data_IF_848070541070
#
_entry.id   IF_848070541070
#
_cell.length_a   1.000
_cell.length_b   1.000
_cell.length_c   1.000
_cell.angle_alpha   90.00
_cell.angle_beta   90.00
_cell.angle_gamma   90.00
#
_symmetry.space_group_name_H-M   'P 1'
#
loop_
_entity.id
_entity.type
_entity.pdbx_description
1 polymer ?
#
# COMPACT_ATOMS: atom_id res chain seq x y z
N UNK A 1 5.78 12.05 -18.26
CA UNK A 1 6.27 10.62 -18.18
C UNK A 1 6.20 9.55 -17.90
N UNK A 2 5.76 8.99 -16.47
CA UNK A 2 5.09 7.82 -15.98
C UNK A 2 3.59 7.96 -16.42
N UNK A 3 2.99 8.63 -16.21
CA UNK A 3 1.52 8.53 -16.89
C UNK A 3 1.35 7.56 -18.38
N UNK A 4 2.40 8.61 -19.38
CA UNK A 4 2.43 7.82 -20.80
C UNK A 4 3.08 6.36 -20.38
N UNK A 5 3.93 5.96 -19.58
CA UNK A 5 4.25 4.42 -19.79
C UNK A 5 3.35 4.01 -19.04
N UNK A 6 2.62 4.26 -18.28
CA UNK A 6 1.57 3.42 -17.59
C UNK A 6 -0.01 3.35 -18.60
N UNK A 7 -0.52 3.92 -19.51
CA UNK A 7 -1.12 4.43 -20.67
C UNK A 7 -0.78 3.37 -21.42
N UNK A 8 0.74 3.21 -22.23
CA UNK A 8 0.94 2.24 -23.35
C UNK A 8 1.38 1.56 -23.23
N UNK A 9 1.98 1.06 -21.58
CA UNK A 9 2.68 -0.24 -21.25
C UNK A 9 2.20 -0.54 -19.78
N UNK A 10 0.90 -1.16 -19.81
CA UNK A 10 0.25 -1.09 -18.19
C UNK A 10 0.83 -2.63 -17.67
N UNK A 11 1.39 -2.97 -18.43
CA UNK A 11 2.25 -4.14 -18.06
C UNK A 11 3.87 -3.88 -17.35
N UNK A 12 4.04 -2.76 -18.11
CA UNK A 12 5.67 -2.53 -17.72
C UNK A 12 5.30 -1.77 -16.20
N UNK A 13 6.47 -2.37 -15.31
CA UNK A 13 6.74 -2.25 -13.86
C UNK A 13 6.91 -0.17 -13.41
N UNK A 14 8.08 -0.23 -15.10
CA UNK A 14 8.29 1.03 -14.70
C UNK A 14 8.07 2.41 -14.65
N UNK A 15 6.62 2.59 -15.27
CA UNK A 15 5.90 3.57 -15.11
C UNK A 15 5.42 3.74 -13.67
N UNK A 16 4.80 3.12 -13.23
CA UNK A 16 4.19 3.14 -11.69
C UNK A 16 5.62 2.85 -10.62
N UNK A 17 6.84 2.47 -10.80
CA UNK A 17 7.96 2.93 -9.89
C UNK A 17 8.54 4.37 -10.31
N UNK A 18 8.43 5.15 -11.43
CA UNK A 18 8.47 6.20 -11.68
C UNK A 18 7.70 7.18 -10.82
N UNK A 19 5.92 6.84 -11.38
CA UNK A 19 5.32 7.17 -10.42
C UNK A 19 5.19 7.68 -9.10
N UNK A 20 5.39 6.33 -8.21
CA UNK A 20 5.77 6.55 -6.76
C UNK A 20 6.95 6.98 -6.57
N UNK A 21 7.95 7.03 -7.16
CA UNK A 21 9.15 7.67 -7.07
C UNK A 21 9.05 9.48 -6.90
N UNK A 22 7.92 10.12 -8.21
CA UNK A 22 8.01 11.10 -8.60
C UNK A 22 6.96 12.11 -6.84
N UNK A 23 6.11 10.88 -6.42
CA UNK A 23 5.25 11.40 -5.36
C UNK A 23 5.61 11.50 -4.64
N UNK A 24 6.73 10.02 -4.04
CA UNK A 24 6.84 10.15 -2.84
C UNK A 24 8.59 10.78 -2.03
N UNK A 25 9.33 11.58 -3.36
CA UNK A 25 10.61 11.80 -3.00
C UNK A 25 10.32 13.58 -2.36
N UNK A 26 9.53 14.30 -2.49
CA UNK A 26 9.56 15.51 -2.04
C UNK A 26 9.11 15.22 -0.57
N UNK A 27 8.44 14.11 0.14
CA UNK A 27 8.15 13.70 1.20
C UNK A 27 9.54 12.97 2.35
N UNK A 28 10.10 13.91 2.91
CA UNK A 28 11.39 13.57 3.51
C UNK A 28 11.40 13.63 5.04
N UNK A 29 10.20 13.85 5.74
CA UNK A 29 9.68 14.04 7.07
C UNK A 29 8.29 13.40 7.31
N UNK A 30 7.88 12.80 8.30
CA UNK A 30 6.05 12.47 8.48
C UNK A 30 5.19 13.81 9.35
N UNK A 31 3.70 14.18 8.53
CA UNK A 31 3.31 14.96 8.89
C UNK A 31 3.33 14.97 10.36
N UNK A 32 2.94 16.44 11.04
CA UNK A 32 2.83 17.10 12.52
C UNK A 32 1.64 15.87 12.59
N UNK A 33 1.49 15.28 13.73
CA UNK A 33 0.92 14.77 14.57
C UNK A 33 0.53 15.71 16.02
N UNK A 34 -1.17 15.18 15.99
CA UNK A 34 -1.37 15.32 17.37
C UNK A 34 -0.82 14.46 18.68
N UNK A 35 -1.00 14.97 20.24
CA UNK A 35 -0.62 13.89 21.17
C UNK A 35 -1.16 12.52 20.89
N UNK A 36 -2.47 12.52 20.39
CA UNK A 36 -3.38 10.97 19.87
C UNK A 36 -2.66 10.11 18.30
N UNK A 37 -1.88 11.01 17.63
CA UNK A 37 -1.41 10.30 16.31
C UNK A 37 -2.04 11.02 15.19
N UNK A 38 -3.36 12.11 15.66
CA UNK A 38 -3.57 12.19 13.76
C UNK A 38 -3.10 13.54 13.75
N UNK A 39 -3.09 13.51 12.21
CA UNK A 39 -2.50 14.23 11.43
C UNK A 39 -4.19 15.40 10.70
N UNK A 40 -2.96 16.07 10.16
CA UNK A 40 -4.32 17.44 9.49
C UNK A 40 -4.66 17.21 8.33
N UNK A 41 -4.48 15.80 7.86
CA UNK A 41 -4.70 15.23 6.28
C UNK A 41 -5.86 15.03 6.15
N UNK A 42 -6.34 15.32 5.51
CA UNK A 42 -7.74 14.61 5.34
C UNK A 42 -7.74 13.23 4.48
N UNK A 43 -8.57 12.32 4.80
CA UNK A 43 -8.44 10.98 4.40
C UNK A 43 -9.11 11.20 3.08
N UNK A 44 -9.23 9.60 2.09
CA UNK A 44 -10.47 9.46 0.91
C UNK A 44 -11.55 9.11 1.95
N UNK A 45 -12.65 9.61 1.03
CA UNK A 45 -14.08 9.40 1.56
C UNK A 45 -14.40 7.43 1.58
N UNK A 46 -14.78 7.47 2.94
CA UNK A 46 -15.04 6.40 3.17
C UNK A 46 -16.11 5.40 2.00
N UNK A 47 -16.79 6.56 1.24
CA UNK A 47 -17.46 5.61 0.70
C UNK A 47 -16.82 5.59 -0.93
N UNK A 48 -16.31 6.34 -1.07
CA UNK A 48 -15.07 6.49 -2.59
C UNK A 48 -14.52 5.03 -2.20
N UNK A 49 -13.65 4.52 -0.88
CA UNK A 49 -13.22 3.57 -0.68
C UNK A 49 -13.84 2.35 -0.80
N UNK A 50 -14.87 2.52 0.05
CA UNK A 50 -16.45 1.25 -0.42
C UNK A 50 -16.51 0.89 -1.63
N UNK A 51 -16.70 1.69 -2.67
CA UNK A 51 -16.49 1.82 -3.89
C UNK A 51 -16.12 0.76 -4.91
N UNK A 52 -14.36 1.51 -4.56
CA UNK A 52 -13.63 0.46 -5.06
C UNK A 52 -13.32 -0.71 -4.59
N UNK A 53 -13.51 -0.90 -3.15
CA UNK A 53 -13.39 -2.35 -3.03
C UNK A 53 -14.44 -3.34 -3.05
N UNK A 54 -15.70 -2.77 -4.04
CA UNK A 54 -17.05 -3.75 -4.35
C UNK A 54 -16.99 -3.90 -5.45
N UNK A 55 -16.06 -3.52 -6.67
CA UNK A 55 -15.85 -3.12 -8.39
C UNK A 55 -14.17 -4.41 -7.95
N UNK A 56 -13.61 -4.59 -7.17
CA UNK A 56 -12.50 -5.20 -6.97
C UNK A 56 -12.59 -6.74 -7.62
N UNK A 57 -13.57 -7.52 -7.21
CA UNK A 57 -14.29 -8.57 -7.80
C UNK A 57 -14.28 -8.80 -9.20
N UNK A 58 -14.87 -7.58 -9.97
CA UNK A 58 -14.89 -7.35 -11.79
C UNK A 58 -14.44 -6.62 -11.43
N UNK A 59 -12.77 -6.25 -11.67
CA UNK A 59 -11.58 -5.21 -11.79
C UNK A 59 -11.63 -4.87 -13.42
N UNK A 60 -11.58 -3.86 -13.71
CA UNK A 60 -11.10 -3.07 -15.21
C UNK A 60 -10.43 -2.60 -15.30
N UNK A 61 -9.57 -2.04 -16.35
CA UNK A 61 -8.78 -1.27 -16.51
C UNK A 61 -9.19 0.28 -15.65
N UNK A 62 -10.48 0.97 -15.91
CA UNK A 62 -10.97 2.45 -15.60
C UNK A 62 -11.22 2.23 -13.97
N UNK A 63 -11.42 0.91 -12.77
CA UNK A 63 -10.93 0.91 -11.84
C UNK A 63 -9.67 1.01 -11.42
N UNK A 64 -8.91 0.84 -12.25
CA UNK A 64 -7.65 0.91 -11.66
C UNK A 64 -6.93 2.31 -11.95
N UNK A 65 -7.33 2.95 -12.96
CA UNK A 65 -6.79 4.29 -13.43
C UNK A 65 -7.38 5.44 -12.57
N UNK A 66 -8.62 5.09 -11.86
CA UNK A 66 -9.74 5.32 -10.76
C UNK A 66 -8.69 5.80 -9.70
N UNK A 67 -8.09 4.44 -8.92
CA UNK A 67 -7.34 3.99 -8.10
C UNK A 67 -6.16 5.29 -7.82
N UNK A 68 -5.40 4.80 -9.36
CA UNK A 68 -4.09 5.22 -9.17
C UNK A 68 -4.39 6.80 -9.07
N UNK A 69 -4.82 7.42 -9.75
CA UNK A 69 -5.74 9.07 -9.61
C UNK A 69 -5.45 9.29 -8.41
N UNK A 70 -6.64 8.12 -7.37
CA UNK A 70 -6.84 8.85 -6.15
C UNK A 70 -5.31 8.82 -5.35
N UNK A 71 -4.79 7.97 -5.15
CA UNK A 71 -3.73 7.44 -4.95
C UNK A 71 -2.29 8.59 -5.02
N UNK A 72 -2.28 9.33 -6.02
CA UNK A 72 -1.64 10.20 -6.56
C UNK A 72 -2.08 11.99 -6.13
N UNK A 73 -3.28 12.00 -5.77
CA UNK A 73 -4.25 13.12 -4.81
C UNK A 73 -3.35 12.55 -3.30
N UNK A 74 -3.44 11.59 -2.79
CA UNK A 74 -3.41 11.08 -1.67
C UNK A 74 -1.77 10.40 -0.75
N UNK A 75 -1.09 11.03 -1.18
CA UNK A 75 0.13 10.29 -0.86
C UNK A 75 0.38 9.75 0.35
N UNK A 76 -0.53 9.94 1.32
CA UNK A 76 -0.10 8.86 2.82
C UNK A 76 -1.53 7.75 2.52
N UNK A 77 -2.40 7.77 1.37
CA UNK A 77 -3.39 6.72 1.48
C UNK A 77 -2.57 5.33 1.17
N UNK A 78 -2.14 4.21 2.22
CA UNK A 78 -1.07 3.78 1.59
C UNK A 78 -2.51 2.85 1.59
N UNK A 79 -3.49 2.39 1.78
CA UNK A 79 -4.35 1.61 1.38
C UNK A 79 -5.07 1.36 0.07
N UNK A 80 -4.97 2.52 -0.63
CA UNK A 80 -5.06 2.98 -1.97
C UNK A 80 -3.77 1.91 -2.75
N UNK A 81 -2.63 1.69 -2.45
CA UNK A 81 -1.89 1.31 -2.97
C UNK A 81 -1.67 -0.06 -3.02
N UNK A 82 -2.65 -0.48 -1.60
CA UNK A 82 -2.73 -2.26 -1.77
C UNK A 82 -3.84 -2.68 -2.56
N UNK A 83 -4.74 -1.51 -2.61
CA UNK A 83 -5.99 -1.59 -3.68
C UNK A 83 -5.69 -1.37 -4.99
N UNK A 84 -4.48 -0.60 -5.68
CA UNK A 84 -3.89 -0.53 -6.74
C UNK A 84 -3.21 -1.73 -6.87
N UNK A 85 -2.35 -2.78 -6.02
CA UNK A 85 -1.67 -3.83 -6.58
C UNK A 85 -2.50 -4.81 -6.49
N UNK A 86 -3.42 -5.39 -6.11
CA UNK A 86 -4.63 -6.15 -5.64
C UNK A 86 -5.55 -6.00 -6.65
N UNK A 87 -5.75 -4.74 -7.67
CA UNK A 87 -6.39 -4.74 -8.97
C UNK A 87 -5.73 -5.18 -9.97
N UNK A 88 -4.14 -4.58 -9.84
CA UNK A 88 -3.27 -5.22 -11.31
C UNK A 88 -3.12 -6.37 -11.20
N UNK A 89 -2.91 -7.24 -9.66
CA UNK A 89 -2.96 -8.50 -10.25
C UNK A 89 -4.25 -9.72 -10.65
N UNK A 90 -5.59 -8.97 -10.35
CA UNK A 90 -6.44 -9.29 -10.75
C UNK A 90 -6.74 -9.01 -12.50
N UNK A 91 -5.81 -8.38 -12.52
CA UNK A 91 -6.08 -8.53 -14.20
C UNK A 91 -4.82 -8.06 -15.09
N UNK A 92 -4.15 -9.33 -13.99
CA UNK A 92 -3.11 -10.36 -14.55
C UNK A 92 -1.37 -9.78 -14.74
N UNK A 93 -1.71 -8.58 -13.93
CA UNK A 93 -0.09 -8.11 -14.20
C UNK A 93 0.64 -8.08 -13.03
N UNK A 94 0.85 -9.21 -12.43
CA UNK A 94 1.87 -9.55 -10.78
C UNK A 94 2.74 -8.77 -10.46
N UNK A 95 3.93 -8.49 -12.18
CA UNK A 95 5.32 -7.78 -11.64
C UNK A 95 4.91 -6.52 -11.20
N UNK A 96 3.74 -5.97 -12.17
CA UNK A 96 3.19 -4.61 -11.32
C UNK A 96 3.05 -4.66 -10.37
N UNK A 97 1.85 -5.25 -10.21
CA UNK A 97 1.61 -5.40 -8.25
C UNK A 97 2.98 -5.50 -6.80
N UNK A 98 3.81 -6.54 -7.50
CA UNK A 98 5.00 -6.70 -7.08
C UNK A 98 5.66 -5.68 -6.98
N UNK A 99 6.00 -4.92 -7.88
CA UNK A 99 6.34 -3.51 -7.78
C UNK A 99 5.90 -2.81 -6.94
N UNK A 100 4.74 -2.46 -7.13
CA UNK A 100 4.01 -1.42 -6.16
C UNK A 100 3.91 -1.46 -4.84
N UNK A 101 4.09 -2.72 -4.25
CA UNK A 101 4.21 -3.44 -3.18
C UNK A 101 5.56 -2.65 -2.86
N UNK A 102 6.58 -3.11 -3.60
CA UNK A 102 7.88 -2.94 -3.33
C UNK A 102 8.51 -1.38 -2.86
N UNK A 103 7.51 -0.61 -3.92
CA UNK A 103 7.40 1.21 -4.06
C UNK A 103 7.49 1.53 -2.18
N UNK A 104 6.19 0.81 -2.09
CA UNK A 104 5.69 1.24 -0.66
C UNK A 104 6.18 0.40 0.19
N UNK A 105 7.03 -0.61 0.64
CA UNK A 105 7.77 -1.17 1.39
C UNK A 105 9.40 -0.07 1.40
N UNK A 106 9.71 0.23 0.46
CA UNK A 106 10.93 1.31 0.50
C UNK A 106 10.27 2.86 1.09
N UNK A 107 9.49 2.87 0.99
CA UNK A 107 8.88 4.23 1.37
C UNK A 107 8.82 4.36 3.00
N UNK A 108 7.91 2.92 3.87
CA UNK A 108 7.68 3.00 5.01
C UNK A 108 8.98 2.73 5.58
N UNK A 109 10.14 2.21 4.97
CA UNK A 109 11.82 1.75 5.33
C UNK A 109 12.14 3.43 5.91
N UNK A 110 12.16 4.48 4.83
CA UNK A 110 12.45 5.43 4.86
C UNK A 110 11.77 6.61 5.98
N UNK A 111 10.55 6.11 6.05
CA UNK A 111 9.68 6.87 7.46
C UNK A 111 8.63 5.84 7.81
N UNK A 112 9.48 4.96 9.30
CA UNK A 112 8.67 3.82 9.40
C UNK A 112 7.77 4.80 10.59
N UNK A 113 7.58 5.88 11.12
CA UNK A 113 6.53 6.38 11.82
C UNK A 113 5.58 6.73 11.28
N UNK A 114 5.29 6.74 10.19
CA UNK A 114 3.78 6.37 9.11
C UNK A 114 2.91 5.67 9.53
N UNK A 115 3.06 4.25 10.02
CA UNK A 115 2.68 2.93 10.12
C UNK A 115 1.72 3.14 11.54
N UNK A 116 1.62 3.92 12.17
CA UNK A 116 1.47 4.47 13.44
C UNK A 116 0.53 5.75 13.18
N UNK A 117 0.31 6.99 12.49
CA UNK A 117 -0.26 7.74 12.11
C UNK A 117 -1.76 7.95 11.57
N UNK A 118 -2.74 8.64 12.17
CA UNK A 118 -3.91 9.12 11.93
C UNK A 118 -4.23 9.71 10.79
N UNK A 119 -4.88 9.89 9.72
CA UNK A 119 -6.06 11.04 9.25
C UNK A 119 -6.70 11.94 10.47
N UNK A 120 -7.22 13.24 9.63
CA UNK A 120 -7.82 13.62 11.03
C UNK A 120 -8.97 13.27 11.27
N UNK A 121 -10.03 11.89 10.81
CA UNK A 121 -11.07 11.55 11.32
C UNK A 121 -10.31 10.39 11.70
N UNK A 122 -9.53 9.89 12.08
CA UNK A 122 -8.62 8.71 12.72
C UNK A 122 -8.49 7.68 12.17
N UNK A 123 -9.12 7.70 10.78
CA UNK A 123 -8.90 6.26 9.42
C UNK A 123 -7.30 6.46 9.70
N UNK A 124 -6.85 5.02 9.71
CA UNK A 124 -5.22 4.98 9.92
C UNK A 124 -4.60 4.52 8.23
N UNK A 125 -3.70 5.73 8.78
CA UNK A 125 -2.55 5.45 7.41
C UNK A 125 -2.39 4.59 6.46
N UNK A 126 -2.41 3.20 7.03
CA UNK A 126 -2.28 1.81 7.09
C UNK A 126 -2.97 0.68 7.58
N UNK A 127 -3.71 0.18 7.09
CA UNK A 127 -4.76 -0.57 8.01
C UNK A 127 -4.04 -1.60 8.02
N UNK A 128 -4.85 -3.09 9.26
CA UNK A 128 -4.40 -4.02 9.25
C UNK A 128 -4.34 -5.24 8.55
N UNK A 129 -5.06 -4.43 7.28
CA UNK A 129 -5.31 -5.39 5.97
C UNK A 129 -3.77 -5.44 5.50
N UNK A 130 -3.71 -3.76 5.32
CA UNK A 130 -2.39 -3.29 4.14
C UNK A 130 -1.09 -3.82 4.90
N UNK A 131 -1.31 -3.80 6.17
CA UNK A 131 0.00 -4.65 6.84
C UNK A 131 0.53 -6.02 6.70
N UNK A 132 -0.63 -6.56 6.73
CA UNK A 132 -0.50 -8.17 6.67
C UNK A 132 -0.32 -8.44 4.54
N UNK A 133 -0.62 -7.62 3.77
CA UNK A 133 -0.22 -7.49 2.49
C UNK A 133 1.30 -7.13 2.43
N UNK A 134 1.60 -6.14 3.25
CA UNK A 134 3.07 -5.74 3.00
C UNK A 134 3.89 -6.92 3.90
N UNK A 135 3.67 -7.68 4.96
CA UNK A 135 4.28 -8.56 5.75
C UNK A 135 4.58 -9.93 4.98
N UNK A 136 2.97 -10.32 3.92
CA UNK A 136 3.13 -11.24 3.18
C UNK A 136 4.29 -11.68 2.13
N UNK A 137 5.40 -12.82 1.96
CA UNK A 137 6.47 -12.66 1.81
C UNK A 137 5.76 -13.37 -0.11
N UNK A 138 6.31 -12.51 -1.43
CA UNK A 138 5.98 -13.31 -2.74
C UNK A 138 6.06 -14.61 -2.63
N UNK A 139 7.14 -15.27 -2.23
CA UNK A 139 6.56 -16.97 -2.37
C UNK A 139 6.33 -17.18 -0.54
N UNK A 140 5.41 -17.77 -0.60
CA UNK A 140 4.49 -18.12 0.99
C UNK A 140 5.40 -19.68 1.50
N UNK A 141 6.53 -18.52 2.09
CA UNK A 141 7.58 -19.91 3.08
C UNK A 141 7.15 -19.20 4.47
N UNK A 142 6.00 -19.38 4.74
CA UNK A 142 6.36 -19.08 6.32
C UNK A 142 7.49 -19.99 6.59
N UNK A 143 7.84 -18.83 7.38
CA UNK A 143 9.37 -19.40 8.54
C UNK A 143 8.66 -20.00 9.48
N UNK A 144 9.22 -21.69 9.65
CA UNK A 144 8.81 -22.41 10.64
C UNK A 144 9.20 -21.19 11.66
N UNK A 145 8.27 -20.91 12.68
CA UNK A 145 8.03 -21.04 14.26
C UNK A 145 9.56 -21.97 14.89
N UNK A 146 10.51 -21.25 14.90
CA UNK A 146 11.47 -22.21 16.14
C UNK A 146 10.80 -22.34 17.09
N UNK A 147 9.87 -23.27 17.66
CA UNK A 147 9.71 -23.55 18.93
C UNK A 147 11.08 -24.16 19.75
N UNK A 148 11.80 -22.81 20.50
CA UNK A 148 12.15 -22.84 21.06
C UNK A 148 11.97 -23.42 22.83
N UNK A 149 12.63 -24.98 23.31
CA UNK A 149 12.34 -24.94 24.46
C UNK A 149 11.19 -25.13 25.58
N UNK A 150 10.40 -25.81 26.02
CA UNK A 150 10.69 -26.07 27.45
C UNK A 150 9.96 -27.84 27.78
N UNK A 151 10.58 -28.72 28.34
CA UNK A 151 10.08 -29.59 29.84
C UNK A 151 11.30 -30.52 29.87
N UNK A 152 11.56 -30.15 31.10
CA UNK A 152 12.36 -30.91 32.12
C UNK A 152 11.47 -31.41 32.97
N UNK A 153 11.85 -32.64 33.31
CA UNK A 153 11.79 -33.39 34.25
C UNK A 153 10.50 -34.18 34.51
N UNK A 154 10.69 -35.97 34.46
CA UNK A 154 10.59 -36.28 35.73
C UNK A 154 10.14 -37.95 35.93
N UNK A 155 11.12 -38.39 36.83
CA UNK A 155 10.84 -40.04 36.83
C UNK A 155 11.94 -41.47 36.20
#
# INVERSE_FOLDING_TARGET
>A
VAAILCERQPDSPQGYRLRRHALWQSITSTPQAESDGRTPLAAVSADMVADYQSRLASADMALWQQVEKSVLLAPYWLDGHCLSAQTALRLGYKQVADTIRDEVIRFLERLPQLTGLLFNDRTPFLSEQTKQWLAASPDGKVAPVAQIGEESQAA
#
